data_IF_338359427543
#
_entry.id   IF_338359427543
#
_cell.length_a   1.000
_cell.length_b   1.000
_cell.length_c   1.000
_cell.angle_alpha   90.00
_cell.angle_beta   90.00
_cell.angle_gamma   90.00
#
_symmetry.space_group_name_H-M   'P 1'
#
loop_
_entity.id
_entity.type
_entity.pdbx_description
1 polymer ?
#
# COMPACT_ATOMS: atom_id res chain seq x y z
N UNK A 1 -22.06 -45.49 -18.84
CA UNK A 1 -22.30 -44.29 -18.95
C UNK A 1 -21.61 -43.75 -17.44
N UNK A 2 -20.77 -43.07 -17.60
CA UNK A 2 -19.85 -42.65 -16.23
C UNK A 2 -19.43 -41.56 -15.90
N UNK A 3 -20.34 -40.48 -15.04
CA UNK A 3 -20.54 -39.31 -14.71
C UNK A 3 -19.68 -38.74 -13.59
N UNK A 4 -18.61 -37.44 -14.30
CA UNK A 4 -17.47 -37.32 -12.88
C UNK A 4 -17.77 -35.68 -13.40
N UNK A 5 -17.36 -35.09 -12.15
CA UNK A 5 -18.15 -34.86 -10.99
C UNK A 5 -18.83 -33.24 -10.56
N UNK A 6 -18.92 -33.29 -9.39
CA UNK A 6 -19.62 -31.78 -9.47
C UNK A 6 -18.76 -30.79 -9.10
N UNK A 7 -19.43 -30.16 -9.81
CA UNK A 7 -19.00 -28.38 -10.13
C UNK A 7 -18.26 -27.60 -9.08
N UNK A 8 -17.27 -26.97 -8.76
CA UNK A 8 -16.77 -26.36 -7.54
C UNK A 8 -17.57 -24.95 -7.59
N UNK A 9 -18.22 -24.48 -6.19
CA UNK A 9 -18.44 -23.66 -5.65
C UNK A 9 -17.68 -22.10 -5.52
N UNK A 10 -17.26 -21.72 -6.30
CA UNK A 10 -16.64 -20.27 -6.32
C UNK A 10 -16.61 -19.19 -5.48
N UNK A 11 -16.51 -19.24 -4.63
CA UNK A 11 -16.64 -18.05 -2.90
C UNK A 11 -16.19 -16.68 -3.74
N UNK A 12 -17.23 -15.95 -4.52
CA UNK A 12 -16.71 -14.80 -4.93
C UNK A 12 -16.73 -13.89 -3.56
N UNK A 13 -15.92 -13.60 -3.27
CA UNK A 13 -15.72 -12.77 -1.92
C UNK A 13 -15.52 -11.33 -2.47
N UNK A 14 -16.85 -10.43 -2.86
CA UNK A 14 -16.99 -9.25 -3.07
C UNK A 14 -16.44 -8.43 -1.99
N UNK A 15 -15.34 -8.44 -1.61
CA UNK A 15 -14.94 -7.68 -0.77
C UNK A 15 -14.83 -6.13 -0.91
N UNK A 16 -16.22 -5.43 -0.34
CA UNK A 16 -16.39 -3.92 -0.09
C UNK A 16 -15.44 -3.02 0.15
N UNK A 17 -14.63 -2.41 -0.60
CA UNK A 17 -13.41 -1.62 -0.16
C UNK A 17 -14.38 -0.35 0.66
N UNK A 18 -14.10 -0.29 1.80
CA UNK A 18 -14.80 0.62 2.01
C UNK A 18 -13.86 1.49 1.88
N UNK A 19 -13.88 3.06 1.43
CA UNK A 19 -12.97 4.24 1.27
C UNK A 19 -12.06 4.81 2.77
N UNK A 20 -11.29 3.65 3.44
CA UNK A 20 -10.73 4.32 4.33
C UNK A 20 -8.91 4.44 3.68
N UNK A 21 -8.38 5.65 5.13
CA UNK A 21 -6.98 5.66 4.72
C UNK A 21 -6.35 4.59 4.39
N UNK A 22 -5.23 4.62 3.90
CA UNK A 22 -3.93 3.93 3.33
C UNK A 22 -3.56 3.28 4.53
N UNK A 23 -3.57 1.81 5.08
CA UNK A 23 -3.64 1.74 6.47
C UNK A 23 -1.67 1.13 6.48
N UNK A 24 -0.71 2.08 7.24
CA UNK A 24 0.59 1.70 7.04
C UNK A 24 0.35 -0.38 7.92
N UNK A 25 0.98 -1.22 6.96
CA UNK A 25 1.25 -2.32 7.53
C UNK A 25 2.62 -2.51 7.30
N UNK A 26 2.71 -3.95 8.38
CA UNK A 26 4.16 -4.47 8.33
C UNK A 26 4.45 -5.63 7.48
N UNK A 27 5.96 -6.00 7.45
CA UNK A 27 6.32 -7.45 6.06
C UNK A 27 5.02 -8.38 6.65
N UNK A 28 4.82 -8.90 7.60
CA UNK A 28 3.96 -10.13 7.78
C UNK A 28 2.60 -10.01 6.97
N UNK A 29 2.28 -8.89 7.61
CA UNK A 29 0.91 -8.39 6.78
C UNK A 29 0.68 -8.12 5.26
N UNK A 30 1.55 -7.68 4.97
CA UNK A 30 2.28 -7.20 3.37
C UNK A 30 2.35 -8.41 3.07
N UNK A 31 2.79 -9.89 3.31
CA UNK A 31 2.91 -11.05 3.02
C UNK A 31 1.76 -11.31 2.34
N UNK A 32 0.37 -10.77 2.93
CA UNK A 32 -0.90 -11.30 2.48
C UNK A 32 -1.89 -10.85 1.98
N UNK A 33 -0.94 -9.55 1.63
CA UNK A 33 -1.48 -8.73 0.55
C UNK A 33 -0.83 -8.66 -0.65
N UNK A 34 -1.57 -8.31 -2.29
CA UNK A 34 -0.85 -8.18 -3.20
C UNK A 34 -0.64 -7.05 -3.43
N UNK A 35 0.99 -6.81 -3.98
CA UNK A 35 1.68 -5.90 -4.21
C UNK A 35 1.26 -5.35 -5.31
N UNK A 36 1.06 -3.85 -5.25
CA UNK A 36 0.53 -3.63 -6.64
C UNK A 36 1.27 -2.47 -7.63
N UNK A 37 3.27 -2.59 -6.43
CA UNK A 37 4.27 -1.50 -6.46
C UNK A 37 4.82 -0.63 -5.81
N UNK A 38 5.44 -0.05 -6.22
CA UNK A 38 6.41 1.18 -5.04
C UNK A 38 5.99 2.97 -5.57
N UNK A 39 5.85 3.64 -4.37
CA UNK A 39 5.76 5.42 -4.95
C UNK A 39 6.67 5.65 -4.25
N UNK A 40 7.38 6.14 -4.49
CA UNK A 40 8.21 7.56 -4.56
C UNK A 40 7.54 9.16 -3.89
N UNK A 41 8.28 9.51 -2.57
CA UNK A 41 7.80 11.13 -2.76
C UNK A 41 9.56 11.57 -2.93
N UNK A 42 9.58 12.65 -3.06
CA UNK A 42 10.33 14.03 -3.13
C UNK A 42 9.74 15.31 -2.68
N UNK A 43 10.77 16.07 -2.23
CA UNK A 43 10.66 17.41 -2.30
C UNK A 43 9.65 17.82 -0.88
N UNK A 44 9.17 16.97 0.03
CA UNK A 44 8.51 17.16 0.83
C UNK A 44 9.46 17.83 2.02
N UNK A 45 8.84 19.40 2.23
CA UNK A 45 9.34 19.93 3.39
C UNK A 45 8.72 19.92 5.01
N UNK A 46 9.13 19.86 6.16
CA UNK A 46 8.28 19.69 7.04
C UNK A 46 8.71 18.17 8.09
N UNK A 47 8.01 17.47 8.76
CA UNK A 47 8.65 16.39 9.56
C UNK A 47 8.59 15.15 9.18
N UNK A 48 8.64 14.28 9.97
CA UNK A 48 8.60 12.80 9.11
C UNK A 48 6.89 12.41 9.49
N UNK A 49 6.08 12.92 10.00
CA UNK A 49 4.78 13.24 10.00
C UNK A 49 4.43 13.28 8.81
N UNK A 50 5.04 14.45 8.07
CA UNK A 50 4.03 15.10 6.77
C UNK A 50 4.60 14.15 5.58
N UNK A 51 5.38 13.80 5.65
CA UNK A 51 6.09 12.65 4.80
C UNK A 51 5.01 11.03 4.69
N UNK A 52 4.50 10.94 6.09
CA UNK A 52 3.21 9.37 6.26
C UNK A 52 2.06 10.43 5.76
N UNK A 53 1.77 11.10 5.87
CA UNK A 53 0.44 11.70 5.92
C UNK A 53 0.22 11.94 3.95
N UNK A 54 1.92 12.13 3.17
CA UNK A 54 1.84 12.29 2.03
C UNK A 54 2.33 10.90 1.03
N UNK A 55 2.44 9.92 2.12
CA UNK A 55 2.64 8.65 1.26
C UNK A 55 1.50 8.05 1.38
N UNK A 56 0.65 8.06 2.46
CA UNK A 56 -0.93 7.85 3.07
C UNK A 56 -2.22 8.61 1.85
N UNK A 57 -1.84 9.62 1.40
CA UNK A 57 -2.79 10.11 0.40
C UNK A 57 -2.42 10.05 -1.28
N UNK A 58 -0.80 9.37 -1.45
CA UNK A 58 -0.42 9.17 -2.96
C UNK A 58 -0.71 7.62 -2.81
N UNK A 59 -0.83 7.06 -2.00
CA UNK A 59 -1.05 5.27 -1.84
C UNK A 59 -2.72 5.53 -2.08
N UNK A 60 -3.40 5.74 -1.18
CA UNK A 60 -4.89 6.08 -1.49
C UNK A 60 -5.38 6.48 -3.19
N UNK A 61 -4.67 7.44 -3.52
CA UNK A 61 -4.80 8.22 -5.09
C UNK A 61 -4.33 7.09 -5.92
N UNK A 62 -3.82 6.12 -5.52
CA UNK A 62 -2.67 4.95 -6.70
C UNK A 62 -4.22 4.00 -6.57
N UNK A 63 -4.90 3.95 -5.58
CA UNK A 63 -6.32 2.88 -5.31
C UNK A 63 -5.83 1.78 -4.11
N UNK A 64 -4.71 1.96 -3.33
CA UNK A 64 -4.21 0.97 -2.72
C UNK A 64 -4.46 1.33 -1.56
N UNK A 65 -5.39 0.09 -0.54
CA UNK A 65 -5.80 0.00 0.54
C UNK A 65 -4.72 -0.19 1.80
N UNK A 66 -3.25 -0.26 1.56
CA UNK A 66 -2.26 -0.25 2.83
C UNK A 66 -0.87 -0.24 1.63
N UNK A 67 -0.22 0.77 3.02
CA UNK A 67 1.02 0.80 2.22
C UNK A 67 2.41 0.16 3.90
N UNK A 68 3.29 0.17 3.02
CA UNK A 68 4.55 -0.06 3.85
C UNK A 68 5.87 0.69 3.66
N UNK A 69 6.27 1.83 5.03
CA UNK A 69 7.42 2.38 4.40
C UNK A 69 8.84 1.76 4.08
N UNK A 70 8.97 1.97 3.06
CA UNK A 70 10.43 1.03 2.66
C UNK A 70 11.84 1.54 2.60
N UNK A 71 12.16 3.17 2.54
CA UNK A 71 12.95 4.25 3.02
C UNK A 71 12.52 5.31 3.02
N UNK A 72 13.43 5.81 3.93
CA UNK A 72 12.70 7.93 4.25
C UNK A 72 14.33 7.85 4.40
N UNK A 73 14.62 9.17 3.91
CA UNK A 73 15.94 9.55 3.63
C UNK A 73 15.69 11.11 3.76
N UNK A 74 16.51 11.74 4.83
CA UNK A 74 16.60 13.13 4.84
C UNK A 74 17.79 13.58 4.39
N UNK A 75 18.40 14.42 3.16
CA UNK A 75 19.51 15.06 2.50
C UNK A 75 19.98 16.13 3.40
N UNK A 76 21.19 15.33 4.52
CA UNK A 76 21.70 16.47 5.59
C UNK A 76 21.85 17.97 5.38
N UNK A 77 21.73 18.40 3.98
CA UNK A 77 21.22 19.69 3.60
C UNK A 77 19.68 20.30 4.32
N UNK A 78 19.26 19.77 5.09
CA UNK A 78 17.73 20.29 5.32
C UNK A 78 16.55 20.58 4.25
N UNK A 79 17.14 20.28 2.79
CA UNK A 79 16.66 20.64 1.06
C UNK A 79 15.79 19.82 1.11
N UNK A 80 15.27 18.62 1.89
CA UNK A 80 13.47 18.29 1.55
C UNK A 80 13.66 16.51 1.92
N UNK A 81 12.74 15.98 1.99
CA UNK A 81 12.55 14.65 2.85
C UNK A 81 12.08 14.16 1.16
N UNK A 82 13.10 12.50 0.88
CA UNK A 82 12.70 11.73 0.05
C UNK A 82 12.08 10.49 0.63
N UNK A 83 11.03 9.87 0.43
CA UNK A 83 10.73 8.65 0.62
C UNK A 83 9.74 7.61 -0.14
N UNK A 84 10.04 6.38 0.41
CA UNK A 84 9.11 5.42 -1.22
C UNK A 84 8.59 4.51 0.35
N UNK A 85 7.73 4.00 -0.49
CA UNK A 85 6.98 3.70 0.33
C UNK A 85 6.38 1.97 -0.87
N UNK A 86 6.25 1.21 -0.29
CA UNK A 86 5.36 -0.10 -1.08
C UNK A 86 3.92 0.00 -0.80
N UNK A 87 3.18 -0.02 -2.31
CA UNK A 87 1.73 -0.21 -1.86
C UNK A 87 1.07 -1.48 -2.11
N UNK A 88 -0.06 -1.86 -1.36
CA UNK A 88 -0.68 -3.33 -1.90
C UNK A 88 -2.08 -2.93 -2.17
N UNK A 89 -2.69 -3.95 -2.07
CA UNK A 89 -4.03 -4.15 -2.38
C UNK A 89 -4.54 -5.60 -1.21
#
# INVERSE_FOLDING_TARGET
MKLLPVIAATLIATASFTTMAAQEVNSTQAAKLQSMGVISLSNISGSPMDVESALDAKAMASGAGYYRIIGMSNPGDSSRYIASAEIYR
#
